data_IF_545045273738
#
_entry.id   IF_545045273738
#
_cell.length_a   1.000
_cell.length_b   1.000
_cell.length_c   1.000
_cell.angle_alpha   90.00
_cell.angle_beta   90.00
_cell.angle_gamma   90.00
#
_symmetry.space_group_name_H-M   'P 1'
#
loop_
_entity.id
_entity.type
_entity.pdbx_description
1 polymer ?
#
# COMPACT_ATOMS: atom_id res chain seq x y z
N UNK A 1 -9.18 4.38 13.11
CA UNK A 1 -10.99 3.87 12.58
C UNK A 1 -10.99 2.57 13.52
N UNK A 2 -12.41 2.66 13.55
CA UNK A 2 -12.74 0.73 14.43
C UNK A 2 -12.06 -0.26 13.24
N UNK A 3 -11.89 -1.24 13.71
CA UNK A 3 -11.37 -2.17 12.27
C UNK A 3 -12.57 -2.44 11.81
N UNK A 4 -12.72 -3.20 10.91
CA UNK A 4 -13.56 -3.58 9.81
C UNK A 4 -13.71 -5.22 9.57
N UNK A 5 -15.15 -5.93 9.27
CA UNK A 5 -15.24 -6.91 9.01
C UNK A 5 -14.34 -7.36 7.96
N UNK A 6 -13.85 -8.57 7.86
CA UNK A 6 -13.31 -9.41 7.23
C UNK A 6 -14.14 -9.64 5.76
N UNK A 7 -15.32 -9.38 5.70
CA UNK A 7 -16.27 -9.79 4.11
C UNK A 7 -15.93 -8.49 3.54
N UNK A 8 -15.77 -7.18 4.21
CA UNK A 8 -15.40 -5.86 3.35
C UNK A 8 -14.34 -5.17 3.39
N UNK A 9 -13.03 -5.76 3.97
CA UNK A 9 -11.88 -5.48 3.09
C UNK A 9 -11.41 -6.22 2.18
N UNK A 10 -10.75 -5.65 1.12
CA UNK A 10 -9.93 -6.50 0.22
C UNK A 10 -8.40 -7.33 1.13
N UNK A 11 -7.58 -8.07 -0.34
CA UNK A 11 -6.54 -8.58 0.16
C UNK A 11 -5.97 -8.06 -0.64
N UNK A 12 -4.46 -7.62 -0.17
CA UNK A 12 -3.79 -7.01 -1.23
C UNK A 12 -1.85 -7.60 -0.83
N UNK A 13 -1.13 -7.82 -1.76
CA UNK A 13 0.19 -7.68 -1.34
C UNK A 13 1.10 -6.29 -1.44
N UNK A 14 1.70 -6.11 0.09
CA UNK A 14 2.70 -5.98 0.27
C UNK A 14 3.34 -4.99 -0.64
N UNK A 15 4.18 -6.44 -1.30
CA UNK A 15 5.28 -6.40 -2.51
C UNK A 15 4.17 -6.89 -3.28
N UNK A 16 4.35 -6.49 -4.61
CA UNK A 16 3.49 -6.92 -5.57
C UNK A 16 4.52 -8.22 -5.91
N UNK A 17 3.75 -9.37 -6.65
CA UNK A 17 4.16 -10.18 -7.17
C UNK A 17 5.08 -10.14 -8.36
N UNK A 18 4.92 -9.10 -9.11
CA UNK A 18 5.93 -8.85 -10.28
C UNK A 18 7.05 -7.97 -9.77
N UNK A 19 6.99 -7.64 -8.71
CA UNK A 19 8.01 -6.81 -7.74
C UNK A 19 8.83 -7.84 -6.76
N UNK A 20 8.75 -9.64 -6.79
CA UNK A 20 9.22 -10.12 -5.86
C UNK A 20 8.68 -10.89 -4.77
N UNK A 21 6.60 -9.96 -4.57
CA UNK A 21 6.90 -10.71 -3.51
C UNK A 21 5.67 -11.69 -3.56
N UNK A 22 5.43 -12.62 -2.08
CA UNK A 22 4.71 -14.01 -1.90
C UNK A 22 2.87 -14.01 -1.77
N UNK A 23 3.00 -15.03 -1.78
CA UNK A 23 1.84 -15.51 -1.49
C UNK A 23 1.62 -15.76 -0.02
N UNK A 24 2.18 -15.50 0.60
CA UNK A 24 2.78 -16.02 2.25
C UNK A 24 2.24 -14.91 3.09
N UNK A 25 1.77 -14.94 4.12
CA UNK A 25 0.60 -14.34 4.97
C UNK A 25 1.25 -13.25 5.55
N UNK A 26 2.65 -13.10 5.94
CA UNK A 26 3.80 -12.41 5.68
C UNK A 26 3.42 -11.36 4.79
N UNK A 27 3.13 -11.12 3.56
CA UNK A 27 3.29 -10.34 2.18
C UNK A 27 1.84 -9.85 2.25
N UNK A 28 0.86 -10.70 2.81
CA UNK A 28 -0.50 -10.28 2.75
C UNK A 28 -0.96 -8.89 3.93
N UNK A 29 -2.32 -8.34 2.95
CA UNK A 29 -2.55 -7.43 3.97
C UNK A 29 -4.38 -7.48 3.79
N UNK A 30 -4.88 -6.45 4.36
CA UNK A 30 -6.56 -6.23 4.61
C UNK A 30 -7.03 -5.16 4.17
N UNK A 31 -6.50 -4.27 3.46
CA UNK A 31 -6.76 -2.55 3.70
C UNK A 31 -8.32 -2.64 3.48
N UNK A 32 -9.35 -1.42 3.80
CA UNK A 32 -10.41 -1.26 3.33
C UNK A 32 -9.98 -0.68 2.08
N UNK A 33 -11.23 -0.52 0.93
CA UNK A 33 -11.66 -0.76 -0.13
C UNK A 33 -11.03 1.28 -0.66
N UNK A 34 -11.02 2.17 0.68
CA UNK A 34 -10.28 3.52 0.05
C UNK A 34 -8.96 3.24 0.37
N UNK A 35 -8.11 2.71 0.88
CA UNK A 35 -7.11 2.73 1.37
C UNK A 35 -6.18 1.68 0.29
N UNK A 36 -6.93 0.56 -0.11
CA UNK A 36 -6.09 -0.19 -1.30
C UNK A 36 -6.70 0.51 -2.70
N UNK A 37 -7.15 0.80 -3.22
CA UNK A 37 -7.13 2.24 -4.05
C UNK A 37 -6.51 3.22 -4.48
N UNK A 38 -6.41 3.97 -3.18
CA UNK A 38 -5.37 5.17 -2.96
C UNK A 38 -3.66 4.43 -2.69
N UNK A 39 -3.23 3.35 -2.76
CA UNK A 39 -2.11 2.42 -2.78
C UNK A 39 -1.41 3.11 -3.50
N UNK A 40 -0.27 3.89 -3.50
CA UNK A 40 1.13 3.98 -4.61
C UNK A 40 1.52 2.83 -5.50
N UNK A 41 0.96 2.60 -6.23
CA UNK A 41 1.03 1.13 -6.96
C UNK A 41 -0.04 1.34 -8.58
N UNK A 42 0.62 1.86 -9.80
CA UNK A 42 0.45 1.63 -11.00
C UNK A 42 -1.46 0.50 -11.19
N UNK A 43 -0.61 -0.52 -10.50
CA UNK A 43 -1.63 -1.93 -10.90
C UNK A 43 -3.20 -1.78 -10.41
N UNK A 44 -3.08 -0.43 -9.10
CA UNK A 44 -4.40 -0.38 -8.48
C UNK A 44 -5.25 0.60 -9.43
N UNK A 45 -4.44 1.59 -10.20
CA UNK A 45 -4.99 2.53 -11.01
C UNK A 45 -6.40 2.20 -11.42
N UNK A 46 -7.17 0.75 -12.23
CA UNK A 46 -7.56 -0.03 -12.20
C UNK A 46 -9.34 0.23 -11.68
N UNK A 47 -8.81 0.45 -10.06
CA UNK A 47 -9.79 0.71 -9.22
C UNK A 47 -10.55 2.35 -8.61
N UNK A 48 -9.58 3.15 -9.44
CA UNK A 48 -10.10 4.56 -8.95
C UNK A 48 -11.10 5.10 -9.78
N UNK A 49 -11.30 4.88 -11.07
CA UNK A 49 -12.78 5.19 -11.80
C UNK A 49 -13.70 4.90 -10.79
N UNK A 50 -14.04 3.85 -10.61
CA UNK A 50 -15.17 3.40 -9.85
C UNK A 50 -15.33 3.38 -8.06
N UNK A 51 -13.86 3.71 -7.59
CA UNK A 51 -14.10 4.17 -6.43
C UNK A 51 -14.69 5.75 -6.65
N UNK A 52 -14.34 6.46 -7.53
CA UNK A 52 -14.42 8.16 -7.90
C UNK A 52 -15.95 7.69 -7.89
N UNK A 53 -16.45 7.18 -8.96
CA UNK A 53 -17.94 6.76 -9.02
C UNK A 53 -18.58 6.76 -7.56
N UNK A 54 -18.50 6.21 -7.06
CA UNK A 54 -18.79 5.49 -5.47
C UNK A 54 -18.66 6.41 -4.46
N UNK A 55 -17.96 7.60 -4.82
CA UNK A 55 -17.63 8.63 -3.71
C UNK A 55 -17.15 8.41 -2.52
N UNK A 56 -16.34 7.24 -2.89
CA UNK A 56 -14.99 6.30 -1.55
C UNK A 56 -14.23 7.44 -1.46
N UNK A 57 -13.53 8.05 -2.89
CA UNK A 57 -12.26 9.12 -2.67
C UNK A 57 -13.25 10.22 -3.53
N UNK A 58 -12.56 11.00 -2.83
CA UNK A 58 -12.60 12.62 -3.95
C UNK A 58 -11.55 12.49 -5.61
N UNK A 59 -12.18 14.04 -6.07
CA UNK A 59 -11.64 13.92 -7.33
C UNK A 59 -10.21 14.40 -7.01
N UNK A 60 -9.75 15.25 -5.86
CA UNK A 60 -8.31 15.39 -5.81
C UNK A 60 -8.00 14.07 -4.80
N UNK A 61 -7.81 12.82 -5.27
CA UNK A 61 -7.61 11.59 -4.27
C UNK A 61 -6.15 11.00 -4.87
N UNK A 62 -5.38 11.84 -5.82
CA UNK A 62 -3.65 11.69 -5.91
C UNK A 62 -3.12 12.72 -4.68
N UNK A 63 -3.78 13.56 -4.24
CA UNK A 63 -3.20 13.88 -3.02
C UNK A 63 -2.88 13.15 -1.72
N UNK A 64 -3.92 12.02 -1.73
CA UNK A 64 -4.39 11.09 -0.78
C UNK A 64 -3.71 9.70 -0.60
N UNK A 65 -2.73 9.67 -2.00
CA UNK A 65 -2.25 8.84 -2.54
C UNK A 65 -0.80 8.41 -1.35
N UNK A 66 -0.85 7.11 -0.82
CA UNK A 66 0.38 6.39 0.32
C UNK A 66 1.16 5.21 -0.43
N UNK A 67 2.07 5.54 0.14
CA UNK A 67 3.68 4.26 0.05
C UNK A 67 3.68 3.47 1.07
N UNK A 68 4.10 2.29 1.11
CA UNK A 68 4.81 1.56 1.81
C UNK A 68 6.28 1.78 1.75
N UNK A 69 6.79 2.76 1.66
CA UNK A 69 8.03 3.36 1.27
C UNK A 69 8.96 2.48 2.73
N UNK A 70 9.97 1.69 2.95
CA UNK A 70 10.19 1.51 4.34
C UNK A 70 10.40 2.87 4.56
N UNK A 71 10.65 2.99 5.80
CA UNK A 71 10.73 4.55 6.74
C UNK A 71 12.35 4.20 6.57
N UNK A 72 12.81 4.96 5.75
CA UNK A 72 14.36 5.28 6.03
C UNK A 72 14.88 4.42 7.03
N UNK A 73 15.66 3.44 6.14
CA UNK A 73 16.46 2.86 7.41
C UNK A 73 17.89 3.60 7.09
N UNK A 74 17.86 4.76 8.18
CA UNK A 74 19.35 5.05 8.56
C UNK A 74 20.07 4.16 8.50
N UNK A 75 20.89 4.35 7.12
CA UNK A 75 22.02 3.38 6.68
C UNK A 75 23.32 4.15 7.77
N UNK A 76 23.06 3.18 8.61
CA UNK A 76 24.07 3.12 9.97
C UNK A 76 25.55 1.96 9.29
N UNK A 77 25.92 3.03 8.13
CA UNK A 77 27.21 2.64 7.66
C UNK A 77 28.12 4.26 7.93
N UNK A 78 28.29 3.89 9.15
CA UNK A 78 29.53 4.66 9.80
C UNK A 78 30.70 3.32 10.16
N UNK A 79 31.52 3.24 9.27
CA UNK A 79 32.35 2.29 9.30
C UNK A 79 33.72 2.62 10.17
N UNK A 80 34.15 1.59 10.27
CA UNK A 80 35.29 1.55 11.60
C UNK A 80 36.17 2.12 10.49
N UNK A 81 37.10 3.59 11.02
CA UNK A 81 38.35 3.88 10.76
C UNK A 81 39.33 3.22 11.14
N UNK A 82 39.82 1.83 10.60
CA UNK A 82 41.17 1.77 10.36
C UNK A 82 42.63 2.82 10.01
N UNK A 83 43.60 3.12 10.76
CA UNK A 83 44.92 2.71 10.84
C UNK A 83 45.36 1.31 11.81
#
# INVERSE_FOLDING_TARGET
APPLALDVVHIDHRIPLARGGTNELSNLRTPCRRCHVLRADHTHQGMVAQALRDGIIPPNWRALVWDDAPAHTDDDSHKPGEP
#
